data_IF_583236853827
#
_entry.id   IF_583236853827
#
_cell.length_a   1.000
_cell.length_b   1.000
_cell.length_c   1.000
_cell.angle_alpha   90.00
_cell.angle_beta   90.00
_cell.angle_gamma   90.00
#
_symmetry.space_group_name_H-M   'P 1'
#
loop_
_entity.id
_entity.type
_entity.pdbx_description
1 polymer ?
#
# COMPACT_ATOMS: atom_id res chain seq x y z
N UNK A 1 -22.56 56.35 -34.18
CA UNK A 1 -22.34 56.73 -35.52
C UNK A 1 -20.60 55.99 -35.95
N UNK A 2 -20.64 54.55 -35.96
CA UNK A 2 -18.83 54.57 -36.73
C UNK A 2 -19.60 53.32 -37.69
N UNK A 3 -18.81 54.03 -38.82
CA UNK A 3 -19.12 52.82 -39.90
C UNK A 3 -17.53 52.09 -40.16
N UNK A 4 -18.13 50.36 -40.51
CA UNK A 4 -17.00 49.67 -40.43
C UNK A 4 -17.20 49.00 -42.09
N UNK A 5 -15.85 49.50 -42.37
CA UNK A 5 -15.64 49.21 -44.17
C UNK A 5 -15.65 47.65 -44.03
N UNK A 6 -16.03 47.37 -45.00
CA UNK A 6 -15.92 45.82 -45.40
C UNK A 6 -15.39 45.63 -46.35
N UNK A 7 -14.12 44.76 -46.32
CA UNK A 7 -13.04 44.48 -47.74
C UNK A 7 -13.47 43.25 -48.54
N UNK A 8 -13.00 43.59 -49.53
CA UNK A 8 -13.54 42.28 -50.90
C UNK A 8 -13.36 41.01 -49.68
N UNK A 9 -14.39 40.55 -50.01
CA UNK A 9 -14.97 38.90 -49.92
C UNK A 9 -14.10 37.98 -51.06
N UNK A 10 -13.48 37.27 -50.87
CA UNK A 10 -12.78 36.43 -52.27
C UNK A 10 -13.39 35.14 -52.22
N UNK A 11 -14.25 34.76 -53.01
CA UNK A 11 -14.80 33.43 -52.86
C UNK A 11 -13.79 32.63 -53.58
N UNK A 12 -13.50 31.64 -52.34
CA UNK A 12 -12.50 30.33 -52.85
C UNK A 12 -13.68 29.61 -53.01
N UNK A 13 -13.77 29.33 -54.82
CA UNK A 13 -14.92 28.39 -55.30
C UNK A 13 -13.93 27.19 -54.91
N UNK A 14 -14.28 25.72 -53.97
CA UNK A 14 -13.71 24.51 -53.77
C UNK A 14 -13.85 24.23 -54.62
N UNK A 15 -13.46 23.03 -55.38
CA UNK A 15 -14.09 21.73 -56.52
C UNK A 15 -15.45 21.25 -55.11
N UNK A 16 -16.55 21.20 -55.91
CA UNK A 16 -17.78 20.63 -55.60
C UNK A 16 -18.00 19.32 -55.93
N UNK A 17 -16.99 18.21 -55.97
CA UNK A 17 -17.24 16.84 -56.01
C UNK A 17 -17.92 16.63 -55.36
N UNK A 18 -18.86 15.61 -55.47
CA UNK A 18 -19.04 14.37 -53.87
C UNK A 18 -17.90 13.63 -53.89
N UNK A 19 -17.10 13.93 -52.58
CA UNK A 19 -16.24 13.06 -51.63
C UNK A 19 -16.96 12.16 -51.42
N UNK A 20 -16.50 10.58 -51.70
CA UNK A 20 -16.57 9.94 -51.77
C UNK A 20 -17.13 9.21 -50.35
N UNK A 21 -18.55 9.98 -49.45
CA UNK A 21 -18.25 9.62 -47.86
C UNK A 21 -18.13 8.02 -47.81
N UNK A 22 -16.86 7.72 -47.38
CA UNK A 22 -16.39 6.45 -46.43
C UNK A 22 -17.05 6.13 -45.33
N UNK A 23 -18.34 5.26 -45.46
CA UNK A 23 -19.43 4.70 -44.50
C UNK A 23 -18.23 4.77 -43.37
N UNK A 24 -18.39 5.95 -42.31
CA UNK A 24 -17.72 5.62 -41.01
C UNK A 24 -18.84 4.65 -40.18
N UNK A 25 -18.35 3.23 -40.63
CA UNK A 25 -19.18 2.23 -40.10
C UNK A 25 -18.53 2.32 -38.61
N UNK A 26 -18.96 2.61 -37.02
CA UNK A 26 -18.00 2.70 -36.20
C UNK A 26 -17.96 1.21 -36.38
N UNK A 27 -16.25 0.22 -36.16
CA UNK A 27 -15.91 -0.70 -35.85
C UNK A 27 -16.45 -1.48 -34.52
N UNK A 28 -16.71 -0.64 -33.64
CA UNK A 28 -17.12 -0.96 -32.80
C UNK A 28 -18.66 -1.20 -32.65
N UNK A 29 -19.21 -0.82 -33.51
CA UNK A 29 -20.87 -0.84 -33.63
C UNK A 29 -21.08 -2.56 -34.43
N UNK A 30 -22.37 -3.00 -34.31
CA UNK A 30 -22.20 -4.31 -34.63
C UNK A 30 -23.23 -3.88 -36.23
N UNK A 31 -23.62 -4.27 -37.01
CA UNK A 31 -24.11 -3.55 -38.17
C UNK A 31 -25.49 -3.40 -38.53
N UNK A 32 -26.49 -3.54 -36.89
CA UNK A 32 -27.61 -2.58 -36.37
C UNK A 32 -27.73 -1.09 -35.61
N UNK A 33 -25.78 -1.06 -35.46
CA UNK A 33 -25.49 0.29 -34.90
C UNK A 33 -26.11 0.10 -33.40
N UNK A 34 -26.02 -1.01 -32.69
CA UNK A 34 -25.86 -1.44 -31.47
C UNK A 34 -24.35 -2.15 -31.16
N UNK A 35 -24.11 -1.67 -29.87
CA UNK A 35 -22.51 -2.38 -29.13
C UNK A 35 -22.54 -3.87 -29.05
N UNK A 36 -21.27 -3.84 -29.72
CA UNK A 36 -21.63 -5.96 -29.96
C UNK A 36 -21.14 -6.04 -28.25
N UNK A 37 -21.33 -7.40 -28.15
CA UNK A 37 -21.25 -8.61 -27.07
C UNK A 37 -19.80 -8.13 -26.58
N UNK A 38 -18.41 -7.89 -27.11
CA UNK A 38 -17.28 -7.49 -26.94
C UNK A 38 -17.46 -6.57 -25.96
N UNK A 39 -17.95 -5.25 -27.04
CA UNK A 39 -17.84 -4.28 -26.21
C UNK A 39 -19.04 -4.23 -24.99
N UNK A 40 -19.88 -4.85 -24.69
CA UNK A 40 -20.30 -4.59 -23.36
C UNK A 40 -19.28 -5.27 -22.02
N UNK A 41 -18.63 -6.97 -22.89
CA UNK A 41 -17.98 -7.31 -21.84
C UNK A 41 -16.67 -6.65 -21.45
N UNK A 42 -16.12 -5.68 -22.33
CA UNK A 42 -15.20 -4.51 -21.76
C UNK A 42 -15.32 -2.86 -20.92
N UNK A 43 -16.58 -2.84 -21.62
CA UNK A 43 -17.33 -2.07 -20.81
C UNK A 43 -17.71 -2.57 -19.40
N UNK A 44 -18.33 -3.29 -18.75
CA UNK A 44 -18.48 -3.99 -17.32
C UNK A 44 -17.04 -4.26 -17.12
N UNK A 45 -16.12 -4.92 -17.60
CA UNK A 45 -14.41 -5.06 -16.89
C UNK A 45 -13.78 -3.47 -16.91
N UNK A 46 -14.19 -2.73 -17.85
CA UNK A 46 -13.39 -1.26 -17.26
C UNK A 46 -14.67 -0.63 -15.90
N UNK A 47 -15.12 -1.23 -15.98
CA UNK A 47 -16.50 -0.14 -14.62
C UNK A 47 -15.94 -0.89 -13.46
N UNK A 48 -15.64 -2.77 -13.60
CA UNK A 48 -15.71 -3.21 -12.23
C UNK A 48 -14.23 -2.90 -11.96
N UNK A 49 -12.92 -3.04 -13.07
CA UNK A 49 -11.78 -2.26 -12.31
C UNK A 49 -11.94 -0.74 -12.28
N UNK A 50 -13.00 0.09 -12.26
CA UNK A 50 -12.76 1.17 -11.85
C UNK A 50 -13.42 1.11 -10.03
N UNK A 51 -14.29 0.57 -10.16
CA UNK A 51 -14.86 0.29 -8.83
C UNK A 51 -13.82 -0.30 -7.83
N UNK A 52 -12.73 -1.81 -8.24
CA UNK A 52 -11.87 -2.20 -7.80
C UNK A 52 -10.63 -1.14 -6.93
N UNK A 53 -10.16 -0.19 -8.31
CA UNK A 53 -9.17 0.95 -8.23
C UNK A 53 -9.47 2.05 -6.56
N UNK A 54 -11.18 2.59 -6.65
CA UNK A 54 -11.65 2.93 -5.85
C UNK A 54 -11.69 2.80 -4.43
N UNK A 55 -12.12 1.20 -4.09
CA UNK A 55 -11.84 0.29 -3.38
C UNK A 55 -10.25 0.62 -2.28
N UNK A 56 -9.22 0.59 -3.41
CA UNK A 56 -8.15 0.34 -2.87
C UNK A 56 -7.61 1.88 -2.66
N UNK A 57 -7.74 2.73 -3.35
CA UNK A 57 -7.84 4.24 -3.21
C UNK A 57 -8.32 4.16 -1.67
N UNK A 58 -9.66 3.80 -1.49
CA UNK A 58 -10.02 4.29 -0.40
C UNK A 58 -9.09 3.60 0.76
N UNK A 59 -9.07 2.45 0.83
CA UNK A 59 -8.17 1.59 1.46
C UNK A 59 -7.38 1.92 2.37
N UNK A 60 -6.01 2.40 1.19
CA UNK A 60 -4.88 3.43 0.98
C UNK A 60 -4.96 4.42 1.97
N UNK A 61 -5.91 5.14 1.66
CA UNK A 61 -6.19 6.37 2.37
C UNK A 61 -6.37 6.32 3.64
N UNK A 62 -7.08 5.36 4.14
CA UNK A 62 -7.72 4.86 5.87
C UNK A 62 -6.34 4.58 6.15
N UNK A 63 -5.88 3.41 5.99
CA UNK A 63 -4.42 3.01 6.22
C UNK A 63 -3.50 4.06 6.42
N UNK A 64 -3.25 4.94 5.46
CA UNK A 64 -2.34 5.78 5.99
C UNK A 64 -2.75 6.69 6.77
N UNK A 65 -3.77 7.20 7.44
CA UNK A 65 -4.44 7.87 8.03
C UNK A 65 -4.45 7.12 9.67
N UNK A 66 -4.39 5.59 9.25
CA UNK A 66 -4.33 5.16 10.42
C UNK A 66 -2.88 4.77 10.97
N UNK A 67 -2.24 4.49 10.10
CA UNK A 67 -0.07 4.50 10.16
C UNK A 67 0.39 5.66 10.73
N UNK A 68 -0.55 6.66 10.17
CA UNK A 68 0.06 8.49 11.02
C UNK A 68 -0.31 8.66 12.20
N UNK A 69 -1.38 8.16 12.20
CA UNK A 69 -1.92 7.96 13.80
C UNK A 69 -0.97 6.93 14.49
N UNK A 70 -0.96 5.72 13.89
CA UNK A 70 -0.53 5.21 14.69
C UNK A 70 1.00 5.39 15.40
N UNK A 71 1.87 5.74 14.42
CA UNK A 71 3.15 6.25 14.28
C UNK A 71 3.44 7.94 14.98
N UNK A 72 2.43 8.35 14.85
CA UNK A 72 2.71 9.82 16.09
C UNK A 72 2.47 9.28 17.39
N UNK A 73 1.45 7.97 17.89
CA UNK A 73 1.27 7.77 19.27
C UNK A 73 2.98 7.10 19.23
N UNK A 74 3.04 6.14 18.43
CA UNK A 74 3.93 5.43 19.11
C UNK A 74 5.73 5.92 19.20
N UNK A 75 5.54 7.39 18.30
CA UNK A 75 6.64 7.97 18.58
C UNK A 75 6.53 8.39 20.12
N UNK A 76 5.69 9.55 20.50
CA UNK A 76 5.08 9.88 21.65
C UNK A 76 5.67 8.61 22.92
N UNK A 77 5.42 7.36 22.62
CA UNK A 77 5.67 6.28 23.58
C UNK A 77 7.23 6.39 23.73
N UNK A 78 7.78 5.84 22.57
CA UNK A 78 9.23 5.79 22.03
C UNK A 78 9.83 7.14 23.09
N UNK A 79 9.14 8.38 22.82
CA UNK A 79 10.28 9.47 23.47
C UNK A 79 9.77 9.61 25.43
N UNK A 80 8.82 9.06 25.71
CA UNK A 80 8.52 9.20 27.09
C UNK A 80 9.20 7.83 27.36
N UNK A 81 9.44 6.76 26.81
CA UNK A 81 9.92 6.18 27.53
C UNK A 81 11.77 5.98 27.55
N UNK A 82 12.62 7.04 26.62
CA UNK A 82 13.90 7.51 26.92
C UNK A 82 13.89 8.39 27.89
N UNK A 83 12.87 9.33 27.83
CA UNK A 83 12.96 10.50 29.14
C UNK A 83 12.64 9.42 30.90
N UNK A 84 11.71 8.80 30.59
CA UNK A 84 11.66 8.08 32.10
C UNK A 84 12.73 7.51 32.11
N UNK A 85 13.80 6.88 31.33
CA UNK A 85 14.84 6.42 31.37
C UNK A 85 15.74 6.94 32.25
N UNK A 86 16.29 8.69 31.76
CA UNK A 86 16.64 9.81 31.78
C UNK A 86 16.07 10.32 32.95
N UNK A 87 15.00 10.58 33.52
CA UNK A 87 14.70 10.86 34.93
C UNK A 87 14.87 9.20 35.91
N UNK A 88 14.80 8.41 35.45
CA UNK A 88 14.80 7.05 36.17
C UNK A 88 16.57 7.39 37.02
N UNK A 89 17.26 7.53 36.18
CA UNK A 89 18.95 7.37 36.30
C UNK A 89 18.74 8.68 37.41
N UNK A 90 18.43 9.60 37.38
CA UNK A 90 18.38 11.00 38.51
C UNK A 90 17.81 10.35 39.62
N UNK A 91 16.75 9.63 39.64
CA UNK A 91 15.96 9.19 40.56
C UNK A 91 16.92 7.98 41.73
N UNK A 92 17.71 7.07 40.94
CA UNK A 92 18.20 6.40 41.73
C UNK A 92 19.54 6.71 42.38
N UNK A 93 20.14 7.52 41.84
CA UNK A 93 21.67 8.55 42.20
C UNK A 93 20.82 9.54 43.26
N UNK A 94 19.83 10.26 43.39
CA UNK A 94 18.70 10.58 44.68
C UNK A 94 19.26 9.90 46.00
N UNK A 95 17.96 8.66 45.14
CA UNK A 95 17.46 7.81 46.19
C UNK A 95 18.79 7.33 47.02
N UNK A 96 20.12 7.28 46.46
CA UNK A 96 21.62 7.19 46.90
C UNK A 96 21.60 7.48 48.09
N UNK A 97 21.67 9.04 47.25
CA UNK A 97 21.49 10.08 48.37
C UNK A 97 20.93 10.17 49.65
N UNK A 98 19.87 9.77 49.54
CA UNK A 98 19.30 10.19 50.53
C UNK A 98 19.31 8.91 51.65
N UNK A 99 19.57 7.82 50.94
CA UNK A 99 19.88 6.88 52.15
C UNK A 99 21.06 6.86 52.71
N UNK A 100 22.35 7.63 51.88
CA UNK A 100 23.71 8.44 52.46
C UNK A 100 23.56 8.78 54.00
N UNK A 101 22.18 9.54 54.29
CA UNK A 101 21.81 10.02 55.45
C UNK A 101 21.94 9.11 56.42
N UNK A 102 21.52 7.91 56.38
CA UNK A 102 21.60 6.98 57.22
C UNK A 102 22.76 6.02 56.92
N UNK A 103 23.08 5.83 55.88
CA UNK A 103 24.38 4.45 55.51
C UNK A 103 25.49 4.76 54.71
N UNK A 104 26.42 3.96 54.99
CA UNK A 104 28.04 4.37 54.66
C UNK A 104 27.28 4.12 53.17
N UNK A 105 27.96 4.82 52.11
CA UNK A 105 27.85 4.96 50.59
C UNK A 105 27.36 3.79 49.82
N UNK A 106 28.75 2.54 49.76
CA UNK A 106 28.62 1.59 49.77
C UNK A 106 27.38 0.93 49.76
N UNK A 107 26.96 0.41 50.97
CA UNK A 107 25.71 -0.37 51.06
C UNK A 107 23.94 0.81 50.36
N UNK A 108 24.18 1.90 50.76
CA UNK A 108 23.24 2.59 50.16
C UNK A 108 22.98 2.29 48.39
N UNK A 109 24.37 2.61 48.22
CA UNK A 109 24.26 1.92 46.72
C UNK A 109 24.13 0.84 46.37
N UNK A 110 24.55 -0.12 47.27
CA UNK A 110 24.26 -1.71 46.90
C UNK A 110 22.45 -1.59 47.37
N UNK A 111 21.79 -1.28 48.18
CA UNK A 111 20.66 -0.99 48.52
C UNK A 111 19.61 -0.82 47.31
N UNK A 112 20.30 0.69 46.03
CA UNK A 112 19.65 0.88 45.08
C UNK A 112 19.66 -0.50 44.21
N UNK A 113 20.75 -0.59 43.77
CA UNK A 113 21.66 -1.74 42.59
C UNK A 113 20.60 -2.95 42.96
N UNK A 114 20.30 -3.56 44.14
CA UNK A 114 19.41 -4.35 43.97
C UNK A 114 18.07 -4.16 43.93
N UNK A 115 17.73 -3.06 44.38
CA UNK A 115 16.38 -2.11 43.60
C UNK A 115 16.23 -2.27 42.44
N UNK A 116 17.01 -1.86 41.44
CA UNK A 116 17.12 -1.90 40.33
C UNK A 116 17.45 -3.45 39.07
N UNK A 117 17.83 -4.18 40.25
CA UNK A 117 18.16 -5.31 39.30
C UNK A 117 16.94 -5.99 39.67
N UNK A 118 15.90 -5.97 40.93
CA UNK A 118 14.39 -6.46 41.12
C UNK A 118 13.53 -5.56 39.43
N UNK A 119 13.62 -4.15 39.42
CA UNK A 119 13.02 -3.75 38.78
C UNK A 119 13.37 -4.06 37.22
N UNK A 120 14.39 -4.35 37.01
CA UNK A 120 15.26 -4.98 35.20
C UNK A 120 14.52 -6.20 35.41
N UNK A 121 14.84 -7.06 35.93
CA UNK A 121 13.77 -8.55 35.99
C UNK A 121 12.70 -8.75 36.00
N UNK A 122 11.92 -7.63 36.65
CA UNK A 122 9.99 -7.76 36.12
C UNK A 122 9.66 -6.76 34.89
N UNK A 123 10.41 -5.88 34.51
CA UNK A 123 10.44 -5.24 32.94
C UNK A 123 11.16 -5.91 31.67
N UNK A 124 11.78 -7.21 32.47
CA UNK A 124 12.46 -8.05 31.55
C UNK A 124 11.38 -9.27 31.04
N UNK A 125 10.43 -9.12 32.68
CA UNK A 125 9.56 -10.37 32.61
C UNK A 125 8.10 -10.05 31.71
N UNK A 126 8.09 -8.69 32.08
CA UNK A 126 7.06 -8.43 31.18
C UNK A 126 6.81 -8.18 29.76
N UNK A 127 8.48 -7.57 29.22
CA UNK A 127 8.54 -7.28 28.23
C UNK A 127 8.57 -8.50 27.17
N UNK A 128 9.15 -9.54 27.80
CA UNK A 128 8.84 -11.13 27.11
C UNK A 128 8.15 -11.45 27.26
N UNK A 129 6.84 -11.73 28.22
CA UNK A 129 5.49 -11.93 28.16
C UNK A 129 4.78 -11.11 26.86
N UNK A 130 5.02 -10.05 26.78
CA UNK A 130 4.41 -8.64 25.68
C UNK A 130 4.53 -9.79 24.24
N UNK A 131 6.05 -9.89 24.52
CA UNK A 131 6.53 -10.43 23.13
C UNK A 131 6.00 -11.54 22.50
N UNK A 132 5.71 -12.48 23.91
CA UNK A 132 5.51 -13.65 23.36
C UNK A 132 4.05 -13.87 22.77
N UNK A 133 2.92 -12.95 23.26
CA UNK A 133 1.50 -12.81 22.87
C UNK A 133 1.15 -12.06 21.72
N UNK A 134 2.77 -11.16 20.95
CA UNK A 134 2.66 -10.85 19.72
C UNK A 134 2.45 -12.13 18.74
N UNK A 135 1.87 -13.10 18.13
CA UNK A 135 1.70 -13.63 17.26
C UNK A 135 2.01 -12.81 15.83
N UNK A 136 2.71 -13.35 14.98
CA UNK A 136 2.85 -12.76 13.84
C UNK A 136 1.49 -13.33 12.76
N UNK A 137 1.07 -12.72 11.99
CA UNK A 137 -0.29 -12.57 11.23
C UNK A 137 -0.11 -14.17 10.44
N UNK A 138 0.34 -15.17 10.93
CA UNK A 138 0.32 -16.67 9.94
C UNK A 138 -0.33 -16.72 9.23
N UNK A 139 -1.56 -16.51 9.58
CA UNK A 139 -3.16 -16.72 8.53
C UNK A 139 -2.58 -15.32 7.27
N UNK A 140 -2.46 -14.73 7.31
CA UNK A 140 -2.19 -13.53 6.31
C UNK A 140 -0.68 -13.96 5.31
N UNK A 141 0.01 -14.73 6.25
CA UNK A 141 1.53 -14.90 5.27
C UNK A 141 0.93 -16.42 4.55
N UNK A 142 0.70 -17.22 4.95
CA UNK A 142 -0.06 -18.57 4.21
C UNK A 142 -0.92 -18.30 3.00
N UNK A 143 -1.59 -17.47 3.17
CA UNK A 143 -2.76 -16.90 2.13
C UNK A 143 -1.72 -16.42 0.72
N UNK A 144 -0.77 -15.28 1.34
CA UNK A 144 0.30 -14.74 0.12
C UNK A 144 0.64 -15.86 0.04
N UNK A 145 1.62 -17.21 0.40
CA UNK A 145 2.71 -18.16 -0.16
C UNK A 145 1.42 -18.69 -0.76
N UNK A 146 0.30 -18.95 -0.27
CA UNK A 146 -0.49 -20.05 -1.17
C UNK A 146 -0.87 -19.31 -2.99
N UNK A 147 -1.02 -17.89 -2.85
CA UNK A 147 -1.32 -17.28 -3.61
C UNK A 147 0.37 -17.21 -4.66
N UNK A 148 1.62 -17.08 -4.24
CA UNK A 148 2.56 -17.69 -4.61
C UNK A 148 3.31 -18.89 -6.23
N UNK A 149 2.37 -20.04 -4.89
CA UNK A 149 2.68 -21.35 -5.47
C UNK A 149 1.47 -21.42 -6.73
N UNK A 150 0.77 -20.66 -6.51
CA UNK A 150 -0.78 -20.69 -8.18
C UNK A 150 -0.44 -20.01 -8.88
N UNK A 151 0.73 -18.71 -8.56
CA UNK A 151 1.32 -18.21 -9.91
C UNK A 151 2.12 -19.06 -10.60
N UNK A 152 1.55 -19.39 -11.96
CA UNK A 152 2.58 -19.89 -13.06
C UNK A 152 3.84 -18.80 -13.50
N UNK A 153 5.17 -19.26 -12.41
CA UNK A 153 6.01 -18.50 -12.78
C UNK A 153 6.61 -19.64 -14.03
N UNK A 154 6.38 -18.46 -15.49
CA UNK A 154 7.11 -18.52 -16.35
C UNK A 154 7.54 -20.50 -16.82
N UNK A 155 6.85 -21.32 -16.69
CA UNK A 155 7.35 -22.57 -17.60
C UNK A 155 6.94 -22.57 -19.15
N UNK A 156 6.32 -21.59 -19.56
CA UNK A 156 5.35 -21.52 -21.11
C UNK A 156 5.87 -20.82 -21.99
N UNK A 157 7.42 -20.61 -22.43
CA UNK A 157 7.80 -19.88 -23.49
C UNK A 157 9.09 -20.84 -23.93
N UNK A 158 9.07 -21.90 -23.45
CA UNK A 158 10.13 -23.07 -23.72
C UNK A 158 9.17 -24.15 -24.27
N UNK A 159 8.91 -23.95 -25.91
CA UNK A 159 8.42 -25.16 -26.57
C UNK A 159 6.98 -24.97 -27.60
N UNK A 160 7.47 -25.10 -29.02
CA UNK A 160 6.77 -24.51 -30.09
C UNK A 160 5.30 -25.81 -29.90
N UNK A 161 4.74 -26.14 -29.87
CA UNK A 161 3.07 -26.22 -29.68
C UNK A 161 3.76 -27.83 -30.79
N UNK A 162 3.96 -29.19 -30.59
CA UNK A 162 3.97 -30.28 -31.25
C UNK A 162 2.91 -30.37 -31.81
N UNK A 163 2.90 -29.86 -32.78
CA UNK A 163 1.53 -30.43 -34.33
C UNK A 163 1.91 -32.08 -34.27
N UNK A 164 0.34 -32.68 -34.02
CA UNK A 164 0.69 -34.10 -34.62
C UNK A 164 0.98 -33.94 -35.70
N UNK A 165 1.92 -34.75 -36.53
CA UNK A 165 2.57 -34.98 -37.60
C UNK A 165 1.19 -35.95 -38.34
N UNK A 166 1.00 -35.46 -39.83
CA UNK A 166 -0.10 -36.14 -40.38
C UNK A 166 0.66 -37.49 -41.47
N UNK A 167 0.15 -38.53 -41.48
CA UNK A 167 0.88 -39.41 -42.32
C UNK A 167 1.07 -38.90 -43.95
N UNK A 168 2.11 -39.26 -44.51
CA UNK A 168 2.06 -38.44 -46.20
C UNK A 168 1.36 -40.02 -46.75
N UNK A 169 0.47 -38.88 -47.49
CA UNK A 169 -0.72 -39.66 -48.30
C UNK A 169 0.11 -40.41 -49.60
N UNK A 170 0.32 -41.93 -49.72
CA UNK A 170 0.70 -42.79 -50.51
C UNK A 170 -0.79 -42.54 -51.99
#
# INVERSE_FOLDING_TARGET
MIGRKQGPRTSVSGPTGPVPAIPLSDANNGRDGQPTIGNLVKDVTAQASTLVRGEIALAKAELKTEAKKAGAGSGLLVGAGVMLLYTSLFFFIFLGALLMIWLPAWAAFGIVFLLLLLVTIVAAFVGYRIFRRMRAPSKTIESVSALKEVLPGNQQLDGPPAHPQLPPAR
#
